data_IF_198954190183
#
_entry.id   IF_198954190183
#
_cell.length_a   1.000
_cell.length_b   1.000
_cell.length_c   1.000
_cell.angle_alpha   90.00
_cell.angle_beta   90.00
_cell.angle_gamma   90.00
#
_symmetry.space_group_name_H-M   'P 1'
#
loop_
_entity.id
_entity.type
_entity.pdbx_description
1 polymer ?
#
# COMPACT_ATOMS: atom_id res chain seq x y z
N UNK A 1 50.30 24.67 56.61
CA UNK A 1 50.55 25.72 55.68
C UNK A 1 50.41 24.99 53.96
N UNK A 2 49.58 25.91 53.36
CA UNK A 2 49.15 25.71 51.85
C UNK A 2 48.82 23.98 51.78
N UNK A 3 47.31 24.08 51.27
CA UNK A 3 46.25 24.96 50.36
C UNK A 3 46.43 25.04 48.90
N UNK A 4 46.06 24.34 48.09
CA UNK A 4 45.80 24.09 46.87
C UNK A 4 44.69 23.18 46.38
N UNK A 5 43.18 24.08 46.29
CA UNK A 5 42.10 23.57 45.21
C UNK A 5 42.24 22.70 44.02
N UNK A 6 41.47 21.76 44.60
CA UNK A 6 40.90 21.16 43.64
C UNK A 6 39.89 21.26 42.99
N UNK A 7 39.11 22.40 41.82
CA UNK A 7 38.30 22.97 41.52
C UNK A 7 37.40 22.07 40.03
N UNK A 8 36.39 21.36 40.98
CA UNK A 8 35.74 20.71 40.24
C UNK A 8 35.01 21.56 38.87
N UNK A 9 35.53 21.36 37.18
CA UNK A 9 35.11 22.11 36.48
C UNK A 9 33.47 21.53 35.97
N UNK A 10 32.63 22.33 36.24
CA UNK A 10 31.85 22.02 35.51
C UNK A 10 31.46 21.81 34.09
N UNK A 11 31.15 21.24 33.48
CA UNK A 11 30.77 21.77 32.03
C UNK A 11 29.53 21.83 31.61
N UNK A 12 28.77 22.90 30.85
CA UNK A 12 27.72 23.60 30.98
C UNK A 12 26.93 22.70 29.87
N UNK A 13 25.85 21.75 29.83
CA UNK A 13 25.10 21.71 29.24
C UNK A 13 24.41 22.33 28.76
N UNK A 14 24.15 23.08 27.86
CA UNK A 14 23.57 24.23 27.54
C UNK A 14 22.42 23.10 27.05
N UNK A 15 21.12 23.17 27.33
CA UNK A 15 20.08 22.99 27.05
C UNK A 15 19.15 23.82 25.74
N UNK A 16 19.26 22.93 24.52
CA UNK A 16 18.86 23.17 23.96
C UNK A 16 17.68 23.17 23.64
N UNK A 17 16.16 24.29 23.51
CA UNK A 17 14.92 24.11 23.38
C UNK A 17 14.51 24.27 22.16
N UNK A 18 13.08 23.05 22.52
CA UNK A 18 12.48 23.84 21.34
C UNK A 18 12.79 23.08 19.40
N UNK A 19 12.84 22.31 19.36
CA UNK A 19 12.15 22.02 18.05
C UNK A 19 11.24 21.74 17.71
N UNK A 20 10.32 22.42 16.83
CA UNK A 20 8.72 22.29 16.77
C UNK A 20 9.05 21.64 16.33
N UNK A 21 7.54 20.46 16.77
CA UNK A 21 6.91 19.04 16.43
C UNK A 21 6.12 19.61 14.97
N UNK A 22 6.56 18.68 14.32
CA UNK A 22 5.95 18.82 12.92
C UNK A 22 4.81 18.63 13.24
N UNK A 23 3.82 18.87 12.52
CA UNK A 23 2.35 18.68 13.04
C UNK A 23 1.97 17.53 12.39
N UNK A 24 2.08 16.59 13.35
CA UNK A 24 1.76 14.59 13.18
C UNK A 24 0.23 15.14 12.15
N UNK A 25 -0.12 14.50 11.41
CA UNK A 25 -1.05 14.37 10.52
C UNK A 25 -2.25 13.96 11.34
N UNK A 26 -3.21 15.42 11.95
CA UNK A 26 -4.36 14.59 12.73
C UNK A 26 -4.93 13.41 12.09
N UNK A 27 -5.45 12.37 13.06
CA UNK A 27 -6.09 11.06 12.38
C UNK A 27 -7.34 11.53 12.08
N UNK A 28 -7.34 10.78 11.27
CA UNK A 28 -8.77 10.88 9.71
C UNK A 28 -9.92 9.74 10.28
N UNK A 29 -11.21 10.01 10.21
CA UNK A 29 -12.23 8.88 11.06
C UNK A 29 -12.28 8.12 9.60
N UNK A 30 -12.51 9.27 8.37
CA UNK A 30 -12.56 7.90 6.85
C UNK A 30 -11.92 8.66 6.04
N UNK A 31 -11.36 8.32 4.62
CA UNK A 31 -10.93 8.67 3.37
C UNK A 31 -11.48 7.58 2.19
N UNK A 32 -11.56 8.75 1.79
CA UNK A 32 -12.33 8.45 -0.07
C UNK A 32 -11.36 8.70 -0.63
N UNK A 33 -11.44 8.13 -1.98
CA UNK A 33 -10.59 8.00 -3.29
C UNK A 33 -11.55 7.98 -4.30
N UNK A 34 -11.30 9.10 -4.75
CA UNK A 34 -12.10 9.62 -6.61
C UNK A 34 -10.79 9.21 -7.37
N UNK A 35 -11.02 8.01 -8.52
CA UNK A 35 -10.15 7.93 -9.37
C UNK A 35 -10.75 8.21 -10.58
N UNK A 36 -10.12 9.11 -11.80
CA UNK A 36 -10.70 8.95 -12.90
C UNK A 36 -11.07 7.80 -13.74
N UNK A 37 -11.77 7.71 -14.76
CA UNK A 37 -11.61 6.65 -15.53
C UNK A 37 -11.76 7.11 -17.77
N UNK A 38 -11.84 8.65 -17.44
CA UNK A 38 -12.11 8.87 -18.34
C UNK A 38 -11.35 9.93 -19.29
N UNK A 39 -10.25 10.21 -18.54
CA UNK A 39 -9.04 11.10 -18.85
C UNK A 39 -8.96 12.66 -18.50
N UNK A 40 -10.37 13.00 -17.60
CA UNK A 40 -10.38 14.05 -16.91
C UNK A 40 -9.31 14.80 -15.96
N UNK A 41 -9.07 15.82 -15.83
CA UNK A 41 -7.95 16.70 -14.50
C UNK A 41 -9.06 16.19 -13.25
N UNK A 42 -8.21 16.43 -12.63
CA UNK A 42 -8.38 16.32 -10.74
C UNK A 42 -9.34 17.35 -10.45
N UNK A 43 -9.19 18.08 -10.94
CA UNK A 43 -9.97 19.62 -10.99
C UNK A 43 -11.55 19.40 -11.30
N UNK A 44 -11.58 19.03 -12.45
CA UNK A 44 -12.98 18.26 -12.84
C UNK A 44 -13.62 17.59 -11.83
N UNK A 45 -13.09 16.19 -11.77
CA UNK A 45 -13.87 15.06 -11.07
C UNK A 45 -14.11 16.33 -9.67
N UNK A 46 -13.09 17.04 -8.92
CA UNK A 46 -13.33 17.88 -7.33
C UNK A 46 -14.57 18.59 -7.46
N UNK A 47 -14.64 19.44 -9.28
CA UNK A 47 -16.18 20.41 -9.06
C UNK A 47 -16.84 19.19 -9.03
N UNK A 48 -17.23 18.24 -10.22
CA UNK A 48 -18.21 17.39 -9.75
C UNK A 48 -18.58 17.17 -8.80
N UNK A 49 -17.53 16.63 -8.14
CA UNK A 49 -18.09 16.26 -6.95
C UNK A 49 -19.00 17.21 -5.81
N UNK A 50 -18.10 18.50 -6.09
CA UNK A 50 -18.49 19.64 -5.06
C UNK A 50 -20.28 20.23 -5.51
N UNK A 51 -20.36 20.27 -6.80
CA UNK A 51 -21.22 21.03 -7.26
C UNK A 51 -22.93 19.84 -7.33
N UNK A 52 -22.36 18.20 -7.07
CA UNK A 52 -23.08 17.11 -6.55
C UNK A 52 -23.57 17.01 -5.37
N UNK A 53 -22.61 17.22 -4.11
CA UNK A 53 -22.91 17.29 -2.88
C UNK A 53 -22.42 18.34 -1.87
N UNK A 54 -23.39 18.98 -1.42
CA UNK A 54 -23.56 19.92 -0.62
C UNK A 54 -22.60 19.13 1.10
N UNK A 55 -21.46 19.74 1.07
CA UNK A 55 -21.16 19.31 2.53
C UNK A 55 -22.00 19.45 3.82
N UNK A 56 -21.80 20.84 3.88
CA UNK A 56 -23.49 20.53 4.72
C UNK A 56 -24.59 19.72 5.07
N UNK A 57 -24.75 19.04 3.97
CA UNK A 57 -26.06 17.76 4.06
C UNK A 57 -25.79 17.04 4.21
N UNK A 58 -24.18 16.35 4.45
CA UNK A 58 -23.64 15.18 5.30
C UNK A 58 -23.05 15.78 6.57
N UNK A 59 -23.25 17.24 7.22
CA UNK A 59 -22.72 17.13 8.38
C UNK A 59 -21.24 17.72 8.66
N UNK A 60 -20.62 17.88 7.47
CA UNK A 60 -19.11 17.76 7.69
C UNK A 60 -18.39 19.09 7.48
N UNK A 61 -17.96 19.60 8.36
CA UNK A 61 -17.45 20.95 8.65
C UNK A 61 -16.34 21.18 7.98
N UNK A 62 -14.99 20.56 7.96
CA UNK A 62 -13.95 20.55 7.21
C UNK A 62 -13.84 19.17 6.43
N UNK A 63 -13.08 19.59 5.00
CA UNK A 63 -12.38 17.92 4.29
C UNK A 63 -11.36 18.94 3.90
N UNK A 64 -10.46 17.62 3.98
CA UNK A 64 -9.19 17.90 3.40
C UNK A 64 -8.62 17.33 1.97
N UNK A 65 -8.31 18.01 1.23
CA UNK A 65 -7.83 16.93 0.38
C UNK A 65 -6.42 16.61 -0.25
N UNK A 66 -6.40 15.75 -0.74
CA UNK A 66 -4.82 15.30 -1.40
C UNK A 66 -4.92 14.80 -2.89
N UNK A 67 -3.57 14.62 -3.68
CA UNK A 67 -3.57 13.53 -4.97
C UNK A 67 -3.46 12.56 -4.16
N UNK A 68 -3.49 11.35 -5.10
CA UNK A 68 -2.58 9.86 -5.34
C UNK A 68 -1.45 10.40 -5.89
N UNK A 69 -0.48 9.38 -5.64
CA UNK A 69 0.68 9.51 -6.67
C UNK A 69 0.24 8.62 -8.11
N UNK A 70 -0.80 8.24 -8.12
CA UNK A 70 -1.44 7.70 -9.30
C UNK A 70 -2.39 9.02 -10.25
N UNK A 71 -2.51 10.13 -9.41
CA UNK A 71 -3.08 11.47 -10.20
C UNK A 71 -4.68 11.14 -10.02
N UNK A 72 -5.17 10.06 -9.09
CA UNK A 72 -6.41 9.73 -8.50
C UNK A 72 -6.58 11.75 -6.82
N UNK A 73 -7.59 11.83 -6.69
CA UNK A 73 -7.87 12.83 -5.08
C UNK A 73 -8.53 11.66 -4.42
N UNK A 74 -7.51 12.23 -3.32
CA UNK A 74 -8.23 11.94 -1.87
C UNK A 74 -8.94 12.73 -1.07
N UNK A 75 -9.93 12.62 -0.58
CA UNK A 75 -11.02 13.35 0.11
C UNK A 75 -10.37 12.93 1.81
N UNK A 76 -10.27 13.27 2.65
CA UNK A 76 -10.01 12.74 4.07
C UNK A 76 -11.09 13.69 4.77
N UNK A 77 -11.32 13.11 5.78
CA UNK A 77 -12.72 13.29 6.57
C UNK A 77 -11.70 13.45 8.30
N UNK A 78 -11.41 14.85 8.45
CA UNK A 78 -11.31 14.43 9.79
C UNK A 78 -11.30 13.62 11.18
N UNK A 79 -10.86 13.39 12.21
CA UNK A 79 -11.48 12.16 13.19
C UNK A 79 -12.25 13.33 14.17
N UNK A 80 -12.77 14.66 14.34
CA UNK A 80 -13.65 15.08 15.04
C UNK A 80 -15.14 15.19 14.33
N UNK A 81 -15.52 14.20 13.12
CA UNK A 81 -16.16 13.91 12.27
C UNK A 81 -16.62 12.39 12.67
N UNK A 82 -17.48 11.78 12.67
CA UNK A 82 -18.06 10.69 12.86
C UNK A 82 -17.64 9.95 11.47
N UNK A 83 -17.24 8.43 11.82
CA UNK A 83 -17.04 7.52 11.21
C UNK A 83 -17.75 7.09 9.75
N UNK A 84 -19.36 7.40 10.50
CA UNK A 84 -20.45 7.14 9.16
C UNK A 84 -20.70 8.45 8.52
N UNK A 85 -20.56 9.32 9.05
CA UNK A 85 -20.42 10.47 7.90
C UNK A 85 -19.09 10.37 6.92
N UNK A 86 -18.36 9.70 6.75
CA UNK A 86 -17.88 9.51 5.28
C UNK A 86 -17.90 8.52 4.94
N UNK A 87 -18.76 7.30 5.26
CA UNK A 87 -19.13 6.40 4.63
C UNK A 87 -20.88 6.96 3.74
N UNK A 88 -21.43 7.72 4.81
CA UNK A 88 -22.41 8.54 4.25
C UNK A 88 -21.80 9.40 2.36
N UNK A 89 -21.05 10.27 2.65
CA UNK A 89 -20.50 10.79 1.93
C UNK A 89 -20.02 10.06 0.79
N UNK A 90 -19.39 9.09 0.66
CA UNK A 90 -19.11 7.86 -0.40
C UNK A 90 -20.67 7.27 -0.80
N UNK A 91 -21.14 7.33 -0.03
CA UNK A 91 -22.67 6.81 -0.89
C UNK A 91 -23.19 7.69 -1.51
N UNK A 92 -23.37 9.12 -1.19
CA UNK A 92 -23.95 10.24 -2.07
C UNK A 92 -22.80 10.62 -2.93
N UNK A 93 -21.55 10.67 -3.45
CA UNK A 93 -21.04 10.97 -4.26
C UNK A 93 -21.35 9.35 -5.23
N UNK A 94 -20.84 8.30 -5.02
CA UNK A 94 -21.17 7.06 -5.57
C UNK A 94 -22.77 6.88 -6.19
N UNK A 95 -23.96 7.54 -5.59
CA UNK A 95 -24.89 8.16 -6.09
C UNK A 95 -25.25 9.03 -7.51
N UNK A 96 -24.24 10.25 -6.98
CA UNK A 96 -23.94 11.38 -7.93
C UNK A 96 -23.43 11.35 -8.82
N UNK A 97 -22.16 10.69 -9.10
CA UNK A 97 -20.89 10.50 -9.95
C UNK A 97 -21.15 9.36 -10.70
N UNK A 98 -21.51 9.52 -12.39
CA UNK A 98 -21.08 8.93 -13.36
C UNK A 98 -20.16 7.63 -13.02
N UNK A 99 -21.10 6.27 -12.91
CA UNK A 99 -19.65 5.13 -12.63
C UNK A 99 -18.76 4.92 -13.63
N UNK A 100 -18.72 5.03 -14.67
CA UNK A 100 -18.48 4.84 -16.28
C UNK A 100 -17.40 6.26 -15.91
N UNK A 101 -17.19 7.24 -15.36
CA UNK A 101 -16.25 8.49 -15.33
C UNK A 101 -15.16 8.13 -14.28
N UNK A 102 -16.09 8.19 -13.37
CA UNK A 102 -15.60 8.29 -12.01
C UNK A 102 -15.20 7.27 -10.92
N UNK A 103 -14.81 6.72 -10.38
CA UNK A 103 -14.66 5.68 -9.37
C UNK A 103 -14.37 6.35 -7.98
N UNK A 104 -15.59 5.96 -7.37
CA UNK A 104 -15.57 6.74 -5.82
C UNK A 104 -14.94 5.08 -4.97
N UNK A 105 -13.61 4.92 -4.10
CA UNK A 105 -13.78 3.69 -3.27
C UNK A 105 -13.63 4.79 -1.94
N UNK A 106 -14.19 4.03 -0.79
CA UNK A 106 -13.45 3.82 0.63
C UNK A 106 -12.24 3.27 0.98
N UNK A 107 -10.92 3.96 1.19
CA UNK A 107 -9.94 3.26 0.70
C UNK A 107 -9.99 2.73 2.24
N UNK A 108 -9.49 1.74 2.81
CA UNK A 108 -8.88 0.79 4.20
C UNK A 108 -7.84 0.64 3.99
N UNK A 109 -6.93 0.63 4.76
CA UNK A 109 -5.21 -0.36 5.14
C UNK A 109 -6.16 -1.92 4.74
N UNK A 110 -5.46 -1.96 3.66
CA UNK A 110 -5.37 -3.14 2.93
C UNK A 110 -3.72 -3.83 3.30
N UNK A 111 -4.04 -5.08 3.80
CA UNK A 111 -3.19 -6.28 3.92
C UNK A 111 -2.83 -7.16 2.76
N UNK A 112 -2.18 -8.00 2.75
CA UNK A 112 -2.20 -9.29 2.04
C UNK A 112 -1.66 -10.50 2.74
N UNK A 113 -2.58 -11.31 2.58
CA UNK A 113 -2.43 -13.39 3.03
C UNK A 113 -1.69 -13.94 2.05
N UNK A 114 -1.32 -15.03 2.04
CA UNK A 114 -1.08 -16.20 1.30
C UNK A 114 -2.08 -17.43 1.97
N UNK A 115 -3.11 -18.16 1.14
CA UNK A 115 -3.41 -19.30 1.90
C UNK A 115 -3.02 -20.19 0.58
N UNK A 116 -2.69 -21.47 1.82
CA UNK A 116 -1.97 -22.60 1.09
C UNK A 116 -2.71 -23.99 1.85
N UNK A 117 -2.74 -24.88 1.26
CA UNK A 117 -3.00 -26.42 1.27
C UNK A 117 -4.57 -26.51 1.15
N UNK A 118 -5.07 -25.45 -0.02
CA UNK A 118 -6.53 -25.58 -0.62
C UNK A 118 -6.62 -26.32 -1.69
N UNK A 119 -8.07 -27.64 -1.55
CA UNK A 119 -8.07 -28.53 -2.69
C UNK A 119 -7.99 -27.86 -3.62
N UNK A 120 -7.66 -28.65 -4.92
CA UNK A 120 -7.38 -27.37 -6.19
C UNK A 120 -8.73 -27.55 -7.00
N UNK A 121 -9.64 -28.40 -6.85
CA UNK A 121 -10.93 -27.91 -7.62
C UNK A 121 -11.86 -26.98 -6.18
N UNK A 122 -11.16 -26.42 -5.31
CA UNK A 122 -11.76 -25.72 -4.52
C UNK A 122 -12.35 -23.73 -5.36
N UNK A 123 -13.41 -23.90 -4.72
CA UNK A 123 -13.89 -22.94 -5.68
C UNK A 123 -13.56 -21.28 -5.15
N UNK A 124 -13.97 -19.92 -5.83
CA UNK A 124 -13.10 -19.00 -4.99
C UNK A 124 -14.47 -18.31 -4.16
N UNK A 125 -15.13 -19.06 -4.53
CA UNK A 125 -16.66 -18.62 -3.51
C UNK A 125 -17.08 -19.38 -2.36
N UNK A 126 -15.97 -20.94 -2.00
CA UNK A 126 -15.96 -21.44 -1.22
C UNK A 126 -14.96 -21.37 -0.70
N UNK A 127 -13.61 -20.00 -0.77
CA UNK A 127 -12.91 -20.04 -0.02
C UNK A 127 -13.03 -18.66 0.54
N UNK A 128 -13.76 -17.88 -0.57
CA UNK A 128 -14.72 -16.47 0.09
C UNK A 128 -15.24 -16.52 1.20
N UNK A 129 -16.44 -17.21 1.21
CA UNK A 129 -17.16 -17.56 2.45
C UNK A 129 -16.88 -17.93 3.82
N UNK A 130 -15.98 -18.97 4.15
CA UNK A 130 -14.66 -19.17 5.32
C UNK A 130 -14.34 -17.66 5.51
N UNK A 131 -13.48 -17.24 4.92
CA UNK A 131 -12.88 -16.48 5.39
C UNK A 131 -13.46 -14.71 5.81
N UNK A 132 -14.38 -14.64 5.16
CA UNK A 132 -15.71 -13.65 5.38
C UNK A 132 -15.80 -13.74 7.22
N UNK A 133 -16.88 -14.91 6.99
CA UNK A 133 -17.25 -15.49 8.42
C UNK A 133 -16.39 -15.59 9.71
N UNK A 134 -14.76 -15.77 9.61
CA UNK A 134 -14.07 -16.22 10.53
C UNK A 134 -13.21 -14.48 10.50
N UNK A 135 -13.28 -13.67 9.93
CA UNK A 135 -12.45 -12.04 9.41
C UNK A 135 -13.63 -10.87 10.23
N UNK A 136 -15.21 -11.42 10.21
CA UNK A 136 -16.41 -10.47 10.11
C UNK A 136 -16.32 -9.17 8.46
N UNK A 137 -15.44 -9.50 7.64
CA UNK A 137 -15.36 -8.49 6.98
C UNK A 137 -16.61 -8.92 5.72
N UNK A 138 -16.97 -8.06 4.86
CA UNK A 138 -17.85 -8.14 3.58
C UNK A 138 -17.40 -8.33 2.34
N UNK A 139 -17.72 -9.58 2.01
CA UNK A 139 -17.01 -10.11 0.72
C UNK A 139 -16.47 -9.12 -0.19
N UNK A 140 -17.19 -8.53 -0.45
CA UNK A 140 -16.35 -7.32 -1.39
C UNK A 140 -15.36 -6.86 -0.85
N UNK A 141 -14.64 -6.71 0.34
CA UNK A 141 -13.84 -6.28 0.77
C UNK A 141 -12.62 -7.27 0.26
N UNK A 142 -13.14 -8.72 0.53
CA UNK A 142 -12.05 -9.58 0.05
C UNK A 142 -11.49 -9.58 -1.46
N UNK A 143 -10.86 -9.83 -2.04
CA UNK A 143 -10.11 -9.96 -3.44
C UNK A 143 -9.29 -11.35 -3.07
N UNK A 144 -9.48 -12.40 -3.74
CA UNK A 144 -8.97 -13.55 -4.54
C UNK A 144 -8.08 -13.58 -5.39
N UNK A 145 -6.69 -13.86 -5.39
CA UNK A 145 -6.13 -14.02 -6.88
C UNK A 145 -6.36 -15.61 -7.57
N UNK A 146 -6.06 -16.22 -8.43
CA UNK A 146 -6.07 -17.33 -8.94
C UNK A 146 -5.67 -18.21 -8.08
N UNK A 147 -6.06 -19.37 -8.03
CA UNK A 147 -5.80 -20.48 -7.16
C UNK A 147 -4.48 -21.23 -8.17
N UNK A 148 -3.50 -21.51 -7.54
CA UNK A 148 -2.26 -22.05 -8.05
C UNK A 148 -1.84 -22.85 -7.41
N UNK A 149 -1.79 -24.46 -8.74
CA UNK A 149 -1.12 -25.59 -8.25
C UNK A 149 0.11 -25.52 -7.44
N UNK A 150 0.46 -26.01 -6.55
CA UNK A 150 1.67 -25.94 -5.64
C UNK A 150 2.05 -27.69 -6.04
N UNK A 151 3.50 -27.76 -5.89
CA UNK A 151 4.04 -29.23 -6.48
C UNK A 151 3.54 -30.34 -5.34
N UNK A 152 2.81 -29.80 -4.10
CA UNK A 152 2.08 -30.82 -3.32
C UNK A 152 0.85 -31.10 -3.79
N UNK A 153 0.29 -31.08 -4.61
CA UNK A 153 -0.84 -31.52 -5.53
C UNK A 153 -2.01 -30.46 -4.80
N UNK A 154 -2.05 -29.83 -4.11
CA UNK A 154 -2.79 -28.72 -3.57
C UNK A 154 -2.49 -27.52 -3.78
N UNK A 155 -4.06 -26.46 -3.81
CA UNK A 155 -3.46 -25.05 -4.29
C UNK A 155 -3.61 -24.09 -3.59
N UNK A 156 -2.97 -23.15 -3.74
CA UNK A 156 -2.16 -21.80 -3.05
C UNK A 156 -3.20 -20.73 -3.66
N UNK A 157 -3.48 -19.39 -3.23
CA UNK A 157 -4.40 -18.63 -3.14
C UNK A 157 -3.91 -17.25 -2.31
N UNK A 158 -3.91 -16.20 -3.34
CA UNK A 158 -3.31 -14.69 -2.64
C UNK A 158 -4.55 -13.82 -2.56
N UNK A 159 -5.08 -13.40 -1.23
CA UNK A 159 -5.86 -12.65 -0.32
C UNK A 159 -5.64 -11.58 -0.30
N UNK A 160 -6.35 -10.65 -0.60
CA UNK A 160 -6.25 -8.98 -0.20
C UNK A 160 -7.57 -8.51 0.47
N UNK A 161 -7.50 -7.84 1.69
CA UNK A 161 -8.68 -7.32 2.53
C UNK A 161 -8.44 -6.45 3.73
N UNK A 162 -9.16 -5.66 4.15
CA UNK A 162 -8.83 -4.90 5.26
C UNK A 162 -7.42 -5.39 6.37
N UNK A 163 -7.01 -4.70 6.93
CA UNK A 163 -5.58 -5.00 7.37
C UNK A 163 -6.43 -5.72 8.86
N UNK A 164 -6.93 -5.33 9.95
CA UNK A 164 -7.75 -5.73 10.45
C UNK A 164 -8.18 -7.37 10.67
N UNK A 165 -8.72 -7.46 8.86
CA UNK A 165 -9.47 -8.86 8.92
C UNK A 165 -8.87 -10.02 8.17
N UNK A 166 -7.94 -9.33 7.37
CA UNK A 166 -6.12 -10.37 6.94
C UNK A 166 -5.14 -10.91 8.61
N UNK A 167 -4.95 -9.91 9.32
CA UNK A 167 -4.53 -10.35 10.48
C UNK A 167 -5.02 -11.02 11.24
N UNK A 168 -6.35 -10.82 11.68
CA UNK A 168 -7.15 -11.81 12.68
C UNK A 168 -6.90 -13.33 12.13
N UNK A 169 -7.20 -12.99 10.20
CA UNK A 169 -7.20 -14.59 9.74
C UNK A 169 -5.56 -15.34 9.55
N UNK A 170 -4.22 -14.57 9.73
CA UNK A 170 -2.83 -14.83 10.10
C UNK A 170 -2.39 -15.11 11.35
N UNK A 171 -3.47 -14.50 12.31
CA UNK A 171 -3.14 -15.09 13.78
C UNK A 171 -3.84 -16.54 13.73
N UNK A 172 -5.37 -16.49 13.69
CA UNK A 172 -5.60 -17.62 13.40
C UNK A 172 -5.02 -19.22 12.45
N UNK A 173 -4.16 -18.39 11.46
CA UNK A 173 -3.46 -19.31 10.84
C UNK A 173 -4.07 -20.51 10.37
N UNK A 174 -5.28 -20.88 10.40
CA UNK A 174 -5.81 -22.23 9.74
C UNK A 174 -7.41 -21.22 9.49
N UNK A 175 -7.80 -21.78 8.39
CA UNK A 175 -9.13 -22.05 8.23
C UNK A 175 -9.65 -23.17 7.33
N UNK A 176 -10.68 -23.28 7.86
CA UNK A 176 -11.62 -24.84 7.32
C UNK A 176 -12.21 -24.06 6.06
N UNK A 177 -12.10 -25.18 4.67
CA UNK A 177 -12.64 -24.81 4.00
C UNK A 177 -12.85 -25.86 3.26
N UNK A 178 -14.29 -26.13 2.98
CA UNK A 178 -15.12 -27.47 2.70
C UNK A 178 -14.70 -28.47 3.65
N UNK A 179 -14.20 -29.28 3.21
CA UNK A 179 -13.67 -30.66 3.43
C UNK A 179 -11.89 -30.77 4.15
N UNK A 180 -11.83 -29.15 3.76
CA UNK A 180 -9.98 -29.28 4.18
C UNK A 180 -9.54 -28.65 4.75
N UNK A 181 -8.40 -28.66 5.48
CA UNK A 181 -7.93 -26.83 6.33
C UNK A 181 -6.93 -26.17 5.70
N UNK A 182 -6.93 -25.46 5.15
CA UNK A 182 -6.50 -24.41 4.97
C UNK A 182 -5.35 -23.45 5.46
N UNK A 183 -3.89 -23.53 5.56
CA UNK A 183 -2.59 -22.70 6.07
C UNK A 183 -2.94 -21.04 5.37
N UNK A 184 -2.99 -20.34 6.24
CA UNK A 184 -3.41 -18.60 6.02
C UNK A 184 -1.92 -18.24 6.71
N UNK A 185 -1.25 -17.02 5.73
CA UNK A 185 0.07 -16.66 6.40
C UNK A 185 0.15 -15.20 5.94
N UNK A 186 0.58 -14.23 7.10
CA UNK A 186 0.44 -12.64 6.39
C UNK A 186 1.94 -12.58 5.22
N UNK A 187 1.52 -11.92 4.35
CA UNK A 187 2.58 -11.58 3.11
C UNK A 187 2.87 -10.37 3.46
N UNK A 188 3.93 -10.22 3.80
CA UNK A 188 4.77 -8.70 4.19
C UNK A 188 4.64 -7.97 2.80
N UNK A 189 4.29 -6.38 3.36
CA UNK A 189 3.54 -5.44 2.24
C UNK A 189 4.93 -5.48 1.36
N UNK A 190 4.82 -5.45 -0.04
CA UNK A 190 5.96 -5.34 -1.43
C UNK A 190 5.71 -3.88 -1.59
N UNK A 191 7.58 -3.31 -1.44
CA UNK A 191 7.76 -1.77 -2.14
C UNK A 191 6.89 -1.88 -3.02
N UNK A 192 6.67 -0.09 -3.30
CA UNK A 192 5.95 0.10 -4.73
C UNK A 192 7.17 0.05 -5.90
N UNK A 193 7.01 -0.67 -6.93
CA UNK A 193 7.96 -1.05 -8.14
C UNK A 193 7.66 -0.45 -9.46
N UNK A 194 8.69 0.45 -9.64
CA UNK A 194 8.26 1.32 -10.99
C UNK A 194 8.25 0.81 -11.98
N UNK A 195 6.78 0.76 -12.83
CA UNK A 195 6.99 0.03 -13.81
C UNK A 195 7.69 0.57 -15.30
N UNK A 196 8.48 1.59 -15.24
CA UNK A 196 9.54 2.01 -16.34
C UNK A 196 10.92 0.94 -16.14
N UNK A 197 10.97 1.84 -14.79
CA UNK A 197 12.71 0.95 -14.53
C UNK A 197 12.56 -0.18 -13.76
N UNK A 198 11.79 -0.70 -13.32
CA UNK A 198 12.11 -1.45 -12.63
C UNK A 198 12.67 -1.42 -10.81
N UNK A 199 13.04 -0.11 -10.62
CA UNK A 199 13.59 0.38 -9.40
C UNK A 199 12.23 0.37 -7.92
N UNK A 200 12.42 0.64 -6.90
CA UNK A 200 11.49 0.55 -5.97
C UNK A 200 11.53 1.87 -5.86
N UNK A 201 10.29 2.73 -4.82
CA UNK A 201 10.26 3.82 -3.94
C UNK A 201 9.34 4.58 -4.64
N UNK A 202 8.95 4.48 -6.43
CA UNK A 202 7.87 5.85 -6.87
C UNK A 202 7.58 4.78 -8.41
N UNK A 203 6.17 5.82 -8.86
CA UNK A 203 5.54 4.94 -9.95
C UNK A 203 6.23 5.62 -11.60
N UNK A 204 5.49 5.18 -12.70
CA UNK A 204 5.90 5.81 -13.82
C UNK A 204 5.80 7.81 -13.91
N UNK A 205 4.75 7.31 -13.62
CA UNK A 205 4.51 8.80 -13.59
C UNK A 205 5.89 10.17 -12.87
N UNK A 206 6.38 9.56 -11.78
CA UNK A 206 7.20 10.17 -11.13
C UNK A 206 8.50 9.92 -11.34
N UNK A 207 8.55 8.78 -12.62
CA UNK A 207 10.07 7.91 -12.90
C UNK A 207 10.81 9.02 -13.72
N UNK A 208 12.17 9.52 -13.33
CA UNK A 208 13.13 10.79 -13.92
C UNK A 208 14.12 9.29 -14.78
N UNK A 209 13.80 8.01 -14.82
CA UNK A 209 15.23 6.95 -15.78
C UNK A 209 15.11 7.65 -16.80
N UNK A 210 16.35 7.67 -18.18
CA UNK A 210 16.33 7.49 -19.22
C UNK A 210 15.47 6.66 -19.56
N UNK A 211 16.35 5.11 -19.37
CA UNK A 211 15.71 4.24 -20.00
C UNK A 211 14.15 3.66 -19.37
N UNK A 212 14.00 2.87 -20.69
CA UNK A 212 12.39 2.35 -20.46
C UNK A 212 12.57 0.72 -20.60
N UNK A 213 12.41 0.39 -19.24
CA UNK A 213 12.39 -1.04 -18.84
C UNK A 213 11.64 -1.80 -19.04
N UNK A 214 10.00 -1.06 -19.09
CA UNK A 214 8.73 -1.84 -18.82
C UNK A 214 8.31 -2.94 -19.86
N UNK A 215 9.18 -3.25 -20.96
CA UNK A 215 8.75 -4.39 -21.50
C UNK A 215 9.66 -5.93 -21.31
N UNK A 216 10.87 -5.64 -19.88
CA UNK A 216 11.36 -6.39 -19.21
C UNK A 216 10.40 -7.43 -18.27
N UNK A 217 10.39 -8.05 -18.07
CA UNK A 217 9.71 -9.20 -16.87
C UNK A 217 9.85 -8.87 -15.61
N UNK A 218 9.23 -8.74 -14.58
CA UNK A 218 9.61 -8.12 -13.22
C UNK A 218 9.96 -8.91 -12.00
N UNK A 219 10.08 -10.03 -12.48
CA UNK A 219 10.26 -11.49 -12.18
C UNK A 219 11.78 -11.57 -12.31
N UNK A 220 12.03 -11.60 -13.54
CA UNK A 220 13.46 -12.08 -13.98
C UNK A 220 14.20 -11.11 -15.07
N UNK A 221 13.92 -9.94 -15.43
CA UNK A 221 14.11 -9.18 -16.22
C UNK A 221 14.50 -9.01 -17.59
N UNK A 222 13.79 -10.51 -18.15
CA UNK A 222 13.91 -10.53 -19.65
C UNK A 222 12.88 -10.10 -20.38
N UNK A 223 13.11 -10.16 -21.68
CA UNK A 223 11.48 -9.50 -22.34
C UNK A 223 11.11 -10.97 -22.89
N UNK A 224 9.75 -10.27 -23.56
CA UNK A 224 8.68 -12.12 -24.50
C UNK A 224 7.78 -12.32 -23.23
N UNK A 225 7.91 -12.09 -22.16
CA UNK A 225 6.64 -12.45 -21.44
C UNK A 225 6.39 -11.72 -20.22
N UNK A 226 4.98 -11.13 -19.45
CA UNK A 226 4.81 -10.64 -18.48
C UNK A 226 5.12 -11.28 -17.11
N UNK A 227 5.63 -10.94 -15.36
CA UNK A 227 6.02 -11.56 -14.71
C UNK A 227 4.86 -12.81 -14.42
N UNK A 228 3.24 -12.75 -14.64
CA UNK A 228 2.58 -13.69 -14.37
C UNK A 228 2.65 -14.75 -15.09
N UNK A 229 3.03 -14.62 -16.20
CA UNK A 229 3.41 -15.62 -17.54
C UNK A 229 4.91 -16.50 -17.06
N UNK A 230 5.53 -16.01 -16.23
CA UNK A 230 6.98 -16.37 -16.03
C UNK A 230 6.82 -17.74 -15.17
N UNK A 231 7.44 -18.31 -15.90
CA UNK A 231 7.88 -20.22 -15.72
C UNK A 231 9.36 -19.97 -15.00
N UNK A 232 10.05 -19.19 -14.60
CA UNK A 232 11.25 -19.33 -14.09
C UNK A 232 11.41 -19.23 -12.68
N UNK A 233 12.00 -20.34 -11.83
CA UNK A 233 11.51 -20.67 -10.47
C UNK A 233 12.55 -20.21 -9.89
N UNK A 234 13.25 -19.57 -9.89
CA UNK A 234 14.25 -18.73 -9.81
C UNK A 234 13.94 -16.54 -10.07
N UNK A 235 13.68 -15.70 -8.74
CA UNK A 235 13.42 -14.58 -9.71
C UNK A 235 14.65 -14.20 -9.39
N UNK A 236 14.87 -12.92 -10.33
CA UNK A 236 16.48 -12.21 -10.95
C UNK A 236 16.42 -10.54 -10.33
N UNK A 237 16.91 -10.28 -9.54
CA UNK A 237 17.14 -8.64 -8.77
C UNK A 237 18.23 -7.77 -9.99
N UNK A 238 17.64 -7.10 -11.12
CA UNK A 238 18.13 -6.26 -11.86
C UNK A 238 19.38 -5.20 -11.23
N UNK A 239 18.77 -4.85 -10.23
CA UNK A 239 19.90 -3.92 -9.37
C UNK A 239 21.29 -4.57 -8.99
N UNK A 240 20.78 -5.57 -8.29
CA UNK A 240 22.13 -6.14 -7.78
C UNK A 240 22.54 -7.08 -8.91
N UNK A 241 21.71 -7.51 -9.79
CA UNK A 241 23.26 -7.66 -10.91
C UNK A 241 24.05 -6.90 -11.71
N UNK A 242 23.78 -5.62 -11.88
CA UNK A 242 24.71 -4.29 -12.22
C UNK A 242 25.11 -3.97 -10.92
N UNK A 243 25.23 -4.14 -10.12
CA UNK A 243 26.00 -4.07 -9.34
C UNK A 243 27.19 -4.98 -8.37
N UNK A 244 26.84 -6.24 -9.32
CA UNK A 244 28.04 -7.69 -9.58
C UNK A 244 27.68 -9.07 -8.04
N UNK A 245 26.40 -8.19 -7.44
CA UNK A 245 25.97 -9.01 -6.50
C UNK A 245 25.20 -10.00 -6.44
N UNK A 246 25.09 -11.00 -5.47
CA UNK A 246 23.95 -11.95 -5.96
C UNK A 246 22.57 -12.03 -5.97
N UNK A 247 22.49 -12.09 -7.60
CA UNK A 247 20.84 -11.62 -8.01
C UNK A 247 20.17 -12.28 -8.13
N UNK A 248 20.23 -14.16 -7.59
CA UNK A 248 18.97 -14.91 -7.37
C UNK A 248 17.47 -14.61 -6.48
N UNK A 249 17.68 -13.38 -6.27
CA UNK A 249 16.30 -13.05 -5.20
C UNK A 249 15.61 -11.96 -5.86
N UNK A 250 14.32 -11.99 -5.80
CA UNK A 250 13.52 -10.64 -5.89
C UNK A 250 13.96 -9.16 -4.95
N UNK A 251 13.90 -8.37 -6.07
CA UNK A 251 14.48 -6.90 -5.33
C UNK A 251 13.16 -6.68 -4.49
N UNK A 252 13.08 -5.94 -3.13
CA UNK A 252 12.39 -5.73 -2.01
C UNK A 252 11.74 -6.84 -1.57
N UNK A 253 12.04 -8.14 -1.31
CA UNK A 253 11.98 -9.31 -0.62
C UNK A 253 13.02 -9.15 0.77
N UNK A 254 12.82 -10.50 1.19
CA UNK A 254 13.47 -10.22 2.31
C UNK A 254 15.14 -10.89 1.97
N UNK A 255 15.48 -10.89 1.15
CA UNK A 255 16.92 -11.36 0.17
C UNK A 255 17.47 -9.92 0.00
N UNK A 256 16.82 -8.98 -0.08
CA UNK A 256 17.06 -7.73 -1.10
C UNK A 256 15.94 -6.62 -0.43
N UNK A 257 15.83 -6.09 0.63
CA UNK A 257 15.05 -4.94 1.37
C UNK A 257 14.85 -3.55 0.59
N UNK A 258 14.29 -2.82 0.43
CA UNK A 258 14.32 -1.84 -0.31
C UNK A 258 15.10 -0.82 0.67
N UNK A 259 15.82 0.11 0.16
CA UNK A 259 16.64 1.13 1.14
C UNK A 259 15.56 1.83 1.98
N UNK A 260 15.93 2.01 3.33
CA UNK A 260 15.28 2.27 4.23
C UNK A 260 14.73 3.99 3.86
N UNK A 261 13.11 3.90 3.95
CA UNK A 261 13.03 5.65 3.23
C UNK A 261 13.57 6.97 3.88
N UNK A 262 14.54 6.83 3.57
CA UNK A 262 15.69 8.66 4.56
C UNK A 262 14.38 9.51 3.45
N UNK A 263 13.72 10.14 4.49
CA UNK A 263 13.22 11.22 4.10
C UNK A 263 14.24 11.88 3.33
N UNK A 264 13.77 12.43 2.30
CA UNK A 264 14.75 13.04 1.06
C UNK A 264 14.79 14.48 2.29
N UNK A 265 15.63 15.07 2.91
CA UNK A 265 15.97 16.21 3.16
C UNK A 265 16.49 17.09 1.32
N UNK A 266 15.43 18.44 1.79
CA UNK A 266 15.14 19.08 0.30
C UNK A 266 16.67 20.29 0.38
N UNK A 267 17.58 19.45 0.85
CA UNK A 267 18.48 20.24 0.79
C UNK A 267 20.11 19.87 0.39
N UNK A 268 20.00 18.37 0.39
CA UNK A 268 21.30 18.06 -0.36
C UNK A 268 21.26 18.39 -1.52
N UNK A 269 21.66 19.66 -1.75
CA UNK A 269 21.88 20.50 -2.96
C UNK A 269 23.60 20.58 -3.24
N UNK A 270 24.62 20.07 -4.13
CA UNK A 270 25.49 21.10 -4.16
C UNK A 270 26.94 20.67 -3.08
N UNK A 271 27.25 20.21 -3.47
CA UNK A 271 28.79 20.48 -3.10
C UNK A 271 29.63 19.05 -4.49
N UNK A 272 29.84 19.81 -5.79
CA UNK A 272 31.25 19.86 -6.52
C UNK A 272 32.28 20.02 -5.72
N UNK A 273 33.72 19.44 -5.91
CA UNK A 273 34.53 19.55 -6.23
C UNK A 273 35.21 18.14 -6.93
#
# INVERSE_FOLDING_TARGET
MADRRKAKKKKNIRKRKGAEKKHSAKPTSGTITLTDKSGQSCAEILAAARNSVSLAEVGISTMRTRKTITGGVILEVPEDQERKKAAALAACLTRALDPNKVRVVTPFRAAEAGESMIDVSATKEEIRNPLTKESGCKPEDVRLGEIRPARNGLGSVWIRGPAGAVRKLAQAGKVAIGCSTARVEAIARKPLQCYRCLEIGHVRKSCTAKEDKGHLCFRYGKPGHQAKACTVARPKCLSCEALGAPSGQRMGGPACPPPEERNPDPHAGCVTQ
#
